data_IF_223433474808
#
_entry.id   IF_223433474808
#
_cell.length_a   1.000
_cell.length_b   1.000
_cell.length_c   1.000
_cell.angle_alpha   90.00
_cell.angle_beta   90.00
_cell.angle_gamma   90.00
#
_symmetry.space_group_name_H-M   'P 1'
#
loop_
_entity.id
_entity.type
_entity.pdbx_description
1 polymer ?
#
# COMPACT_ATOMS: atom_id res chain seq x y z
N UNK A 1 -52.94 37.39 -25.73
CA UNK A 1 -52.74 36.87 -24.79
C UNK A 1 -51.59 35.93 -25.31
N UNK A 2 -50.05 36.02 -25.04
CA UNK A 2 -49.50 35.51 -25.41
C UNK A 2 -48.71 34.10 -23.63
N UNK A 3 -48.87 33.07 -24.46
CA UNK A 3 -48.65 32.04 -22.87
C UNK A 3 -46.91 31.99 -23.01
N UNK A 4 -46.90 32.24 -21.94
CA UNK A 4 -44.93 31.57 -22.02
C UNK A 4 -45.00 30.05 -21.26
N UNK A 5 -44.09 29.24 -21.93
CA UNK A 5 -43.69 28.11 -21.43
C UNK A 5 -42.35 28.03 -21.03
N UNK A 6 -42.85 27.88 -19.67
CA UNK A 6 -41.36 27.89 -19.14
C UNK A 6 -41.27 26.12 -19.06
N UNK A 7 -39.62 25.70 -19.82
CA UNK A 7 -38.91 24.62 -19.98
C UNK A 7 -38.24 24.55 -18.76
N UNK A 8 -38.51 23.82 -17.90
CA UNK A 8 -37.65 23.43 -17.04
C UNK A 8 -36.64 22.17 -17.31
N UNK A 9 -35.73 23.07 -17.07
CA UNK A 9 -34.23 22.18 -17.89
C UNK A 9 -33.91 21.83 -16.28
N UNK A 10 -33.70 19.94 -16.17
CA UNK A 10 -33.29 19.04 -15.59
C UNK A 10 -31.89 18.82 -15.89
N UNK A 11 -31.02 19.29 -14.76
CA UNK A 11 -29.77 18.87 -15.07
C UNK A 11 -29.42 17.35 -14.79
N UNK A 12 -29.46 16.37 -15.01
CA UNK A 12 -29.12 15.14 -14.60
C UNK A 12 -27.55 15.26 -13.84
N UNK A 13 -27.60 15.47 -12.89
CA UNK A 13 -25.64 15.31 -12.39
C UNK A 13 -25.63 13.47 -12.87
N UNK A 14 -24.68 13.16 -14.18
CA UNK A 14 -24.34 12.19 -13.71
C UNK A 14 -23.06 12.16 -12.78
N UNK A 15 -23.17 10.96 -11.51
CA UNK A 15 -22.18 10.53 -10.83
C UNK A 15 -21.49 9.52 -11.06
N UNK A 16 -19.97 10.18 -12.10
CA UNK A 16 -19.38 9.41 -12.25
C UNK A 16 -19.07 8.09 -11.34
N UNK A 17 -19.68 7.12 -11.08
CA UNK A 17 -19.32 6.23 -10.00
C UNK A 17 -17.26 6.31 -10.22
N UNK A 18 -16.90 6.60 -9.46
CA UNK A 18 -14.88 6.40 -9.13
C UNK A 18 -15.01 4.94 -8.84
N UNK A 19 -14.54 4.05 -9.75
CA UNK A 19 -13.87 3.13 -9.66
C UNK A 19 -13.20 2.62 -8.36
N UNK A 20 -12.96 1.95 -7.77
CA UNK A 20 -12.26 1.65 -6.58
C UNK A 20 -10.58 1.75 -6.85
N UNK A 21 -9.83 2.22 -6.78
CA UNK A 21 -8.64 2.59 -6.92
C UNK A 21 -7.73 1.11 -6.45
N UNK A 22 -7.27 0.73 -6.89
CA UNK A 22 -6.27 -0.67 -6.31
C UNK A 22 -4.93 -0.49 -6.85
N UNK A 23 -4.37 -1.41 -6.40
CA UNK A 23 -2.56 -1.96 -7.36
C UNK A 23 -3.04 -2.92 -7.30
N UNK A 24 -1.94 -3.52 -8.70
CA UNK A 24 -1.71 -4.65 -8.72
C UNK A 24 -0.57 -4.77 -8.65
N UNK A 25 0.08 -5.88 -8.13
CA UNK A 25 1.57 -5.98 -7.40
C UNK A 25 2.15 -7.23 -8.38
N UNK A 26 3.22 -7.21 -8.94
CA UNK A 26 3.71 -8.28 -9.54
C UNK A 26 4.84 -9.00 -8.55
N UNK A 27 4.74 -10.32 -8.12
CA UNK A 27 6.12 -10.26 -7.20
C UNK A 27 6.82 -11.25 -7.58
N UNK A 28 8.30 -11.09 -7.75
CA UNK A 28 9.10 -11.95 -8.45
C UNK A 28 10.60 -12.22 -7.16
N UNK A 29 10.50 -13.58 -7.37
CA UNK A 29 12.03 -13.97 -6.19
C UNK A 29 11.63 -15.90 -5.59
N UNK A 30 11.52 -15.40 -4.15
CA UNK A 30 11.04 -17.13 -3.80
C UNK A 30 9.43 -17.42 -3.76
N UNK A 31 8.68 -16.09 -3.64
CA UNK A 31 7.54 -16.14 -3.96
C UNK A 31 7.28 -15.32 -5.31
N UNK A 32 6.53 -15.80 -6.35
CA UNK A 32 6.44 -15.53 -7.50
C UNK A 32 4.25 -15.39 -8.14
N UNK A 33 3.88 -14.08 -8.48
CA UNK A 33 3.14 -14.38 -8.67
C UNK A 33 2.71 -12.96 -8.99
N UNK A 34 0.76 -12.33 -8.77
CA UNK A 34 0.31 -11.42 -9.10
C UNK A 34 -0.72 -11.53 -7.42
N UNK A 35 -0.41 -10.17 -7.01
CA UNK A 35 -1.47 -9.39 -5.75
C UNK A 35 -2.26 -8.21 -6.13
N UNK A 36 -3.87 -8.70 -5.73
CA UNK A 36 -4.35 -7.13 -6.19
C UNK A 36 -4.61 -6.80 -4.49
N UNK A 37 -4.61 -5.27 -4.50
CA UNK A 37 -5.10 -4.59 -3.79
C UNK A 37 -6.39 -3.93 -3.75
N UNK A 38 -7.07 -3.80 -2.97
CA UNK A 38 -8.26 -2.83 -2.93
C UNK A 38 -7.45 -1.57 -2.13
N UNK A 39 -7.67 -0.38 -2.32
CA UNK A 39 -7.30 0.93 -1.67
C UNK A 39 -8.38 1.27 -0.94
N UNK A 40 -8.23 1.80 0.41
CA UNK A 40 -9.30 2.23 0.98
C UNK A 40 -9.38 3.71 1.11
N UNK A 41 -9.79 4.43 -0.21
CA UNK A 41 -9.71 5.79 0.03
C UNK A 41 -10.84 6.45 0.85
N UNK A 42 -11.80 6.10 1.16
CA UNK A 42 -12.90 7.23 2.42
C UNK A 42 -12.01 6.67 3.90
N UNK A 43 -11.02 5.68 3.61
CA UNK A 43 -10.40 5.97 5.30
C UNK A 43 -9.57 6.01 5.52
N UNK A 44 -8.17 6.12 4.29
CA UNK A 44 -6.91 7.10 4.43
C UNK A 44 -6.65 7.91 3.16
N UNK A 45 -8.11 8.83 2.61
CA UNK A 45 -7.78 9.52 1.50
C UNK A 45 -6.11 9.84 1.01
N UNK A 46 -5.32 10.67 1.86
CA UNK A 46 -4.03 11.40 1.75
C UNK A 46 -3.34 10.42 1.40
N UNK A 47 -2.87 9.48 2.54
CA UNK A 47 -2.30 8.28 2.35
C UNK A 47 -2.34 6.98 0.73
N UNK A 48 -3.68 7.03 0.55
CA UNK A 48 -4.45 6.32 -0.32
C UNK A 48 -3.44 7.13 -1.74
N UNK A 49 -4.03 8.55 -1.86
CA UNK A 49 -3.06 9.63 -2.78
C UNK A 49 -1.92 9.15 -2.86
N UNK A 50 -1.08 9.32 -2.34
CA UNK A 50 -0.06 9.28 -2.07
C UNK A 50 0.72 8.24 -2.68
N UNK A 51 0.35 6.76 -2.22
CA UNK A 51 0.68 4.99 -2.26
C UNK A 51 0.38 5.40 -4.41
N UNK A 52 -0.84 5.96 -4.60
CA UNK A 52 -1.11 5.89 -6.06
C UNK A 52 -0.29 6.72 -6.51
N UNK A 53 0.25 8.20 -6.41
CA UNK A 53 1.48 8.98 -7.22
C UNK A 53 2.38 8.13 -7.07
N UNK A 54 2.78 7.74 -6.28
CA UNK A 54 4.51 6.73 -6.20
C UNK A 54 3.99 5.80 -7.20
N UNK A 55 2.92 4.99 -7.02
CA UNK A 55 2.61 3.96 -8.33
C UNK A 55 2.69 3.83 -9.53
N UNK A 56 1.48 5.42 -9.60
CA UNK A 56 1.30 5.85 -11.21
C UNK A 56 3.07 6.19 -11.78
N UNK A 57 4.01 6.95 -10.67
CA UNK A 57 5.26 7.16 -11.05
C UNK A 57 6.17 6.42 -11.61
N UNK A 58 5.79 4.68 -11.28
CA UNK A 58 7.07 3.28 -11.12
C UNK A 58 7.58 3.63 -10.15
N UNK A 59 7.50 4.52 -8.75
CA UNK A 59 8.53 4.05 -7.78
C UNK A 59 8.51 3.22 -6.90
N UNK A 60 7.37 2.25 -7.07
CA UNK A 60 7.55 1.24 -6.37
C UNK A 60 8.61 -0.47 -7.07
N UNK A 61 8.56 0.32 -8.34
CA UNK A 61 8.99 -0.95 -9.30
C UNK A 61 10.54 -1.12 -9.03
N UNK A 62 10.76 -2.69 -8.45
CA UNK A 62 12.28 -3.42 -8.47
C UNK A 62 12.48 -2.75 -7.22
N UNK A 63 11.32 -2.39 -5.91
CA UNK A 63 10.95 -2.25 -4.18
C UNK A 63 11.00 -3.51 -3.84
N UNK A 64 11.92 -3.76 -2.79
CA UNK A 64 12.07 -5.26 -2.04
C UNK A 64 11.36 -5.30 -0.55
N UNK A 65 11.19 -6.52 -0.39
CA UNK A 65 10.29 -6.44 0.63
C UNK A 65 11.31 -6.72 1.80
N UNK A 66 12.24 -6.07 2.53
CA UNK A 66 12.85 -5.89 3.04
C UNK A 66 13.09 -6.03 4.52
N UNK A 67 12.09 -6.62 5.21
CA UNK A 67 11.46 -6.99 6.40
C UNK A 67 10.47 -7.76 6.49
N UNK A 68 10.60 -9.03 6.69
CA UNK A 68 9.48 -10.00 6.73
C UNK A 68 9.27 -10.91 8.18
N UNK A 69 8.54 -10.82 8.90
CA UNK A 69 8.22 -11.31 10.06
C UNK A 69 7.17 -12.89 9.63
N UNK A 70 7.88 -13.56 10.22
CA UNK A 70 6.71 -14.66 10.54
C UNK A 70 5.37 -14.81 10.85
N UNK A 71 4.37 -15.40 10.56
CA UNK A 71 3.11 -15.03 10.83
C UNK A 71 3.05 -13.37 11.52
N UNK A 72 3.64 -12.66 10.85
CA UNK A 72 2.86 -11.03 11.62
C UNK A 72 2.55 -10.36 10.17
N UNK A 73 3.98 -9.92 9.83
CA UNK A 73 3.65 -9.08 8.22
C UNK A 73 4.90 -9.01 7.39
N UNK A 74 4.93 -8.51 6.00
CA UNK A 74 5.78 -8.68 5.18
C UNK A 74 5.95 -6.68 4.89
N UNK A 75 7.37 -6.18 5.19
CA UNK A 75 6.84 -4.98 5.09
C UNK A 75 7.86 -4.45 3.60
N UNK A 76 7.49 -3.25 3.00
CA UNK A 76 8.07 -2.99 1.77
C UNK A 76 8.35 -1.61 1.78
N UNK A 77 8.18 -1.32 0.23
CA UNK A 77 8.29 0.22 -0.18
C UNK A 77 9.10 1.73 0.32
N UNK A 78 10.29 0.84 0.56
CA UNK A 78 11.79 1.90 0.55
C UNK A 78 11.92 2.37 -1.21
N UNK A 79 11.72 3.20 -0.98
CA UNK A 79 11.55 3.60 -2.83
C UNK A 79 12.98 4.45 -3.07
N UNK A 80 13.96 4.72 -1.71
CA UNK A 80 15.26 5.45 -1.42
C UNK A 80 16.50 4.46 -1.61
N UNK A 81 15.87 3.13 -0.82
CA UNK A 81 17.12 2.61 -0.34
C UNK A 81 16.76 1.08 -1.04
N UNK A 82 15.46 0.34 -0.70
CA UNK A 82 14.89 -0.73 -0.91
C UNK A 82 15.33 -1.12 -2.25
N UNK A 83 15.51 -0.71 -3.21
CA UNK A 83 15.55 -0.95 -4.62
C UNK A 83 16.51 -2.19 -5.09
N UNK A 84 16.14 -3.40 -6.12
CA UNK A 84 16.87 -3.92 -6.81
C UNK A 84 18.65 -3.44 -6.76
N UNK A 85 19.22 -3.70 -6.34
CA UNK A 85 20.93 -3.32 -7.14
C UNK A 85 21.65 -1.79 -6.08
N UNK A 86 20.50 -1.39 -5.42
CA UNK A 86 20.83 -0.01 -4.36
C UNK A 86 21.29 -0.52 -3.39
N UNK A 87 21.72 0.27 -1.96
CA UNK A 87 21.87 -0.33 -0.89
C UNK A 87 20.79 -0.85 0.27
N UNK A 88 20.80 -2.08 0.25
CA UNK A 88 20.12 -3.14 0.89
C UNK A 88 19.92 -3.02 2.42
N UNK A 89 21.71 -2.52 2.73
CA UNK A 89 21.97 -2.86 4.22
C UNK A 89 21.17 -1.81 4.88
N UNK A 90 20.25 -0.40 3.73
CA UNK A 90 20.11 0.85 4.43
C UNK A 90 18.28 0.44 3.86
N UNK A 91 17.67 -0.43 3.27
CA UNK A 91 16.61 -0.55 3.54
C UNK A 91 16.07 -0.64 4.64
N UNK A 92 14.61 0.02 4.59
CA UNK A 92 13.88 0.16 5.89
C UNK A 92 13.99 1.73 6.45
N UNK A 93 14.86 2.55 6.09
CA UNK A 93 15.80 3.61 6.39
C UNK A 93 15.01 4.85 5.68
N UNK A 94 14.91 4.60 4.64
CA UNK A 94 14.38 5.72 3.12
C UNK A 94 13.00 5.91 3.28
N UNK A 95 12.78 6.61 2.12
CA UNK A 95 10.68 7.61 1.96
C UNK A 95 11.18 7.72 0.34
N UNK A 96 10.41 8.39 0.39
CA UNK A 96 9.97 9.29 -1.41
C UNK A 96 10.46 10.53 -0.67
N UNK A 97 11.10 11.45 -1.85
CA UNK A 97 10.56 12.65 -1.69
C UNK A 97 9.77 13.87 -1.39
N UNK A 98 8.53 12.68 -1.68
CA UNK A 98 7.29 13.52 -0.86
C UNK A 98 6.93 13.81 0.35
N UNK A 99 6.58 14.67 1.05
CA UNK A 99 5.95 15.32 2.25
C UNK A 99 5.68 14.15 3.48
N UNK A 100 6.01 13.37 4.59
CA UNK A 100 5.15 12.67 5.28
C UNK A 100 3.90 12.83 5.44
N UNK A 101 2.90 12.01 5.69
CA UNK A 101 1.55 11.82 5.61
C UNK A 101 1.18 11.99 7.18
N UNK A 102 0.06 12.96 7.79
CA UNK A 102 -0.19 12.94 8.96
C UNK A 102 -1.28 11.84 9.04
N UNK A 103 -0.99 10.66 10.44
CA UNK A 103 -1.99 9.64 10.56
C UNK A 103 -3.61 10.05 10.18
N UNK A 104 -3.90 8.36 9.46
CA UNK A 104 -5.43 8.37 9.41
C UNK A 104 -5.87 7.05 9.67
N UNK A 105 -6.25 7.47 10.73
CA UNK A 105 -6.16 6.09 11.97
C UNK A 105 -7.99 5.85 11.62
N UNK A 106 -8.32 4.33 12.20
CA UNK A 106 -9.87 4.21 11.84
C UNK A 106 -9.74 3.07 12.51
N UNK A 107 -11.41 2.22 12.86
CA UNK A 107 -11.44 1.55 12.94
C UNK A 107 -11.18 0.15 12.60
N UNK A 108 -11.04 0.34 10.93
CA UNK A 108 -11.03 -1.06 10.58
C UNK A 108 -10.05 -1.95 11.37
N UNK A 109 -10.17 -3.17 11.67
CA UNK A 109 -8.99 -3.78 12.47
C UNK A 109 -8.22 -4.84 11.54
N UNK A 110 -6.81 -4.36 12.09
CA UNK A 110 -5.45 -5.08 10.82
C UNK A 110 -5.32 -7.13 11.44
N UNK A 111 -6.51 -7.49 10.26
CA UNK A 111 -6.89 -8.54 9.87
C UNK A 111 -5.82 -9.11 9.20
N UNK A 112 -5.62 -10.80 8.43
CA UNK A 112 -5.45 -11.06 7.53
C UNK A 112 -5.48 -10.14 6.49
N UNK A 113 -4.14 -10.05 5.31
CA UNK A 113 -4.46 -9.26 3.92
C UNK A 113 -4.75 -7.76 4.53
N UNK A 114 -4.90 -6.87 5.54
CA UNK A 114 -5.00 -5.69 5.42
C UNK A 114 -3.51 -5.36 5.37
N UNK A 115 -3.42 -4.17 4.89
CA UNK A 115 -2.29 -3.59 4.24
C UNK A 115 -2.20 -2.11 4.97
N UNK A 116 -1.19 -1.65 6.08
CA UNK A 116 -0.74 -0.68 6.57
C UNK A 116 0.35 0.16 6.32
N UNK A 117 0.19 1.35 6.37
CA UNK A 117 1.93 2.80 6.26
C UNK A 117 2.57 2.50 7.36
N UNK A 118 3.54 2.08 6.67
CA UNK A 118 4.88 2.04 7.76
C UNK A 118 5.74 3.22 8.66
N UNK A 119 5.69 3.57 9.72
CA UNK A 119 6.25 4.82 10.19
C UNK A 119 7.03 4.77 11.40
N UNK A 120 8.33 5.95 11.38
CA UNK A 120 8.88 5.58 12.36
C UNK A 120 7.67 5.81 13.69
N UNK A 121 8.29 6.43 15.35
CA UNK A 121 7.86 6.68 16.08
C UNK A 121 6.70 7.97 16.47
N UNK A 122 7.06 9.05 15.38
CA UNK A 122 6.25 9.95 14.90
C UNK A 122 4.88 9.37 14.08
N UNK A 123 3.73 9.60 14.61
CA UNK A 123 2.43 8.78 14.15
C UNK A 123 2.26 9.61 12.48
N UNK A 124 2.75 10.75 12.52
CA UNK A 124 2.70 11.93 11.36
C UNK A 124 3.79 11.86 10.79
N UNK A 125 4.66 10.66 10.60
CA UNK A 125 5.98 9.85 9.76
C UNK A 125 5.86 8.92 8.53
N UNK A 126 4.53 8.94 8.07
CA UNK A 126 4.15 7.85 7.28
C UNK A 126 4.29 8.30 5.85
N UNK A 127 5.20 8.02 5.04
CA UNK A 127 5.92 8.14 3.58
C UNK A 127 5.43 7.26 2.37
N UNK A 128 6.18 6.35 2.19
CA UNK A 128 6.51 5.47 0.72
C UNK A 128 5.95 3.83 1.19
N UNK A 129 6.95 3.54 3.12
CA UNK A 129 6.82 2.22 3.06
C UNK A 129 5.13 1.43 3.55
N UNK A 130 4.64 0.53 3.24
CA UNK A 130 3.82 0.23 3.98
C UNK A 130 3.79 -1.34 4.00
N UNK A 131 3.58 -2.09 4.69
CA UNK A 131 3.18 -4.13 4.84
C UNK A 131 2.16 -4.74 4.78
N UNK A 132 2.25 -5.84 4.75
CA UNK A 132 0.82 -6.35 4.19
C UNK A 132 0.61 -7.46 4.99
N UNK A 133 -0.56 -7.79 5.49
CA UNK A 133 -0.27 -8.44 7.08
C UNK A 133 -0.66 -10.47 6.70
N UNK A 134 0.39 -11.20 7.13
CA UNK A 134 -0.01 -12.19 7.01
C UNK A 134 -0.87 -13.03 8.19
N UNK A 135 -1.35 -12.70 9.03
CA UNK A 135 -2.03 -13.13 10.47
C UNK A 135 -2.57 -11.77 11.10
N UNK A 136 -3.64 -12.02 11.91
CA UNK A 136 -4.69 -11.07 12.68
C UNK A 136 -3.57 -10.36 13.48
N UNK A 137 -3.18 -8.74 13.39
CA UNK A 137 -2.58 -8.01 14.52
C UNK A 137 -3.15 -6.98 15.02
N UNK A 138 -3.91 -7.44 15.93
CA UNK A 138 -5.29 -6.15 16.43
C UNK A 138 -4.67 -5.56 17.34
N UNK A 139 -3.55 -5.58 17.79
CA UNK A 139 -2.86 -4.28 18.56
C UNK A 139 -2.10 -3.71 18.06
N UNK A 140 -2.40 -3.47 16.50
CA UNK A 140 -1.99 -2.03 15.76
C UNK A 140 -3.22 -1.33 15.41
N UNK A 141 -4.61 -2.38 15.73
CA UNK A 141 -5.78 -1.18 15.54
C UNK A 141 -5.66 0.51 16.18
N UNK A 142 -6.05 1.10 15.68
CA UNK A 142 -6.12 2.75 15.76
C UNK A 142 -4.12 3.01 16.14
N UNK A 143 -3.17 2.64 15.85
CA UNK A 143 -2.13 2.98 16.07
C UNK A 143 -1.20 3.65 14.44
N UNK A 144 -2.02 2.31 13.61
CA UNK A 144 -1.45 2.48 12.57
C UNK A 144 -2.90 2.89 11.31
N UNK A 145 -2.06 3.70 9.87
CA UNK A 145 -3.08 4.00 9.33
C UNK A 145 -3.47 2.34 8.18
N UNK A 146 -4.71 2.05 8.04
CA UNK A 146 -4.99 1.15 7.07
C UNK A 146 -5.56 2.09 5.98
N UNK A 147 -4.46 1.19 4.84
CA UNK A 147 -4.51 2.34 3.01
C UNK A 147 -5.00 1.33 2.46
N UNK A 148 -5.42 -0.36 2.82
CA UNK A 148 -5.81 -0.92 2.17
C UNK A 148 -6.21 -2.68 2.00
N UNK A 149 -6.57 -3.59 1.00
CA UNK A 149 -6.81 -4.89 1.71
C UNK A 149 -6.17 -6.18 0.46
N UNK A 150 -5.52 -7.40 0.76
CA UNK A 150 -5.20 -7.85 -0.81
C UNK A 150 -6.84 -8.37 -0.73
N UNK A 151 -7.12 -8.98 -2.13
CA UNK A 151 -8.59 -9.07 -2.67
C UNK A 151 -7.99 -10.07 -3.40
N UNK A 152 -6.54 -10.52 -3.77
CA UNK A 152 -6.51 -11.75 -4.73
C UNK A 152 -5.14 -11.83 -4.66
N UNK A 153 -4.37 -12.79 -4.65
CA UNK A 153 -3.11 -13.26 -4.19
C UNK A 153 -2.44 -13.21 -2.73
N UNK A 154 -3.51 -13.90 -1.64
CA UNK A 154 -2.86 -13.85 -0.62
C UNK A 154 -1.92 -14.81 -0.67
N UNK A 155 -1.93 -15.86 -1.17
CA UNK A 155 -1.15 -17.00 -1.05
C UNK A 155 0.22 -16.81 -1.66
N UNK A 156 0.98 -15.62 -2.39
CA UNK A 156 1.78 -14.94 -3.19
C UNK A 156 2.05 -14.21 -1.82
N UNK A 157 1.31 -13.62 -1.56
CA UNK A 157 1.98 -12.70 0.02
C UNK A 157 2.48 -13.71 0.73
N UNK A 158 1.60 -15.00 1.41
CA UNK A 158 1.65 -15.93 2.20
C UNK A 158 2.82 -16.68 1.74
N UNK A 159 3.50 -16.37 0.51
CA UNK A 159 4.88 -17.47 0.03
C UNK A 159 6.24 -16.41 -0.02
N UNK A 160 5.78 -14.92 0.38
CA UNK A 160 7.14 -14.44 0.70
C UNK A 160 8.23 -14.74 1.03
N UNK A 161 9.71 -14.28 1.08
CA UNK A 161 10.68 -14.84 2.10
C UNK A 161 10.52 -14.51 3.20
N UNK A 162 10.49 -14.73 4.50
CA UNK A 162 10.83 -14.71 6.10
C UNK A 162 12.31 -14.01 5.86
N UNK A 163 12.29 -13.07 6.73
CA UNK A 163 13.32 -12.56 7.51
C UNK A 163 14.29 -13.38 8.66
N UNK A 164 15.29 -13.83 8.19
CA UNK A 164 16.23 -14.44 9.36
C UNK A 164 17.48 -13.64 9.89
N UNK A 165 17.02 -12.24 9.65
CA UNK A 165 18.22 -11.53 10.46
C UNK A 165 17.15 -11.00 11.54
N UNK A 166 17.70 -9.76 12.31
CA UNK A 166 17.91 -8.89 13.61
C UNK A 166 16.70 -8.18 12.70
N UNK A 167 15.46 -8.45 14.13
CA UNK A 167 13.72 -7.79 13.61
C UNK A 167 13.24 -8.11 12.40
N UNK A 168 13.36 -9.13 11.83
CA UNK A 168 12.98 -10.04 10.59
C UNK A 168 13.62 -9.32 9.66
N UNK A 169 14.92 -8.74 9.45
CA UNK A 169 15.37 -8.50 8.06
C UNK A 169 15.88 -9.25 7.20
N UNK A 170 15.49 -9.72 6.09
CA UNK A 170 15.69 -10.23 5.02
C UNK A 170 16.79 -10.79 4.45
N UNK A 171 17.64 -11.35 4.83
CA UNK A 171 19.27 -11.70 4.67
C UNK A 171 19.24 -12.46 3.38
N UNK A 172 20.28 -12.51 2.25
CA UNK A 172 20.10 -12.88 0.99
C UNK A 172 19.71 -11.97 0.32
N UNK A 173 19.47 -13.00 -1.16
CA UNK A 173 18.24 -11.95 -2.01
C UNK A 173 16.61 -12.26 -1.41
N UNK A 174 16.05 -10.74 -1.52
CA UNK A 174 14.78 -10.78 -0.77
C UNK A 174 13.62 -10.95 -2.20
N UNK A 175 12.49 -11.17 -1.91
CA UNK A 175 11.68 -11.27 -3.06
C UNK A 175 11.18 -9.36 -3.28
N UNK A 176 10.41 -9.07 -4.38
CA UNK A 176 10.56 -7.97 -4.52
C UNK A 176 9.55 -7.56 -5.30
N UNK A 177 9.01 -6.02 -5.83
CA UNK A 177 7.67 -5.50 -6.16
C UNK A 177 8.14 -5.51 -7.90
N UNK A 178 8.28 -6.24 -8.53
CA UNK A 178 8.94 -6.27 -10.17
C UNK A 178 8.18 -5.08 -10.94
N UNK A 179 6.77 -5.08 -10.81
CA UNK A 179 5.97 -4.05 -11.15
C UNK A 179 4.47 -4.35 -10.31
N UNK A 180 4.85 -2.26 -10.05
CA UNK A 180 3.27 -1.85 -9.54
C UNK A 180 2.43 -0.80 -10.41
N UNK A 181 1.54 -1.47 -11.09
CA UNK A 181 0.49 -0.59 -11.23
C UNK A 181 -0.84 -0.21 -10.82
N UNK A 182 -1.25 0.91 -11.13
CA UNK A 182 -2.46 1.38 -10.59
C UNK A 182 -3.75 0.82 -11.40
N UNK A 183 -4.75 0.37 -10.50
CA UNK A 183 -5.75 0.16 -11.13
C UNK A 183 -7.21 0.53 -10.82
N UNK A 184 -8.52 0.75 -11.81
CA UNK A 184 -9.54 0.96 -11.39
C UNK A 184 -10.52 0.06 -11.29
#
# INVERSE_FOLDING_TARGET
MRKLIAGAFAAALMGTAAGATGLKIEIEGEANGTVMIDLLEEVAPQHVAQITELAAAGAYDGVVFHRVIDGFMAQTGDVQFGKEGGDLGRAGMGGSDMPDVPAEFSDVPYDKGVVGMARSQNPNSANSQFFIMFDAGHFLNGQYTVVGRVTEGQDVVDAIKRGTGGNGAVVGTPDLMRKVTVTE
#
